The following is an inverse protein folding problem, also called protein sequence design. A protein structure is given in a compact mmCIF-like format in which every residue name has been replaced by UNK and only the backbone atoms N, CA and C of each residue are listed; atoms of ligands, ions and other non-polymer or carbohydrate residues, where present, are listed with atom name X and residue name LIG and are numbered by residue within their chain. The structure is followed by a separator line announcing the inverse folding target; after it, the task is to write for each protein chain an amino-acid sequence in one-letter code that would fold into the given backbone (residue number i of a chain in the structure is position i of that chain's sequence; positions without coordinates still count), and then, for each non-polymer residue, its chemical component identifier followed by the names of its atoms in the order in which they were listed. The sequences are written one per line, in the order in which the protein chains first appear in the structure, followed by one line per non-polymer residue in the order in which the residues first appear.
data_IF_814855787175
#
_entry.id   IF_814855787175
#
_cell.length_a   1.000
_cell.length_b   1.000
_cell.length_c   1.000
_cell.angle_alpha   90.00
_cell.angle_beta   90.00
_cell.angle_gamma   90.00
#
_symmetry.space_group_name_H-M   'P 1'
#
loop_
_entity.id
_entity.type
_entity.pdbx_description
1 polymer ?
#
# COMPACT_ATOMS: atom_id res chain seq x y z
N UNK A 1 -8.20 0.97 -10.08
CA UNK A 1 -7.97 2.10 -9.74
C UNK A 1 -7.77 3.35 -10.16
N UNK A 2 -8.53 3.89 -11.31
CA UNK A 2 -8.39 4.80 -12.19
C UNK A 2 -9.07 6.41 -11.86
N UNK A 3 -9.00 6.53 -10.72
CA UNK A 3 -9.57 8.62 -10.71
C UNK A 3 -8.04 9.33 -10.09
N UNK A 4 -7.14 9.02 -9.60
CA UNK A 4 -5.81 10.26 -9.60
C UNK A 4 -4.99 9.88 -10.90
N UNK A 5 -5.18 8.88 -11.64
CA UNK A 5 -4.08 7.99 -12.69
C UNK A 5 -4.04 9.47 -13.91
N UNK A 6 -5.14 10.21 -14.10
CA UNK A 6 -4.86 11.16 -15.14
C UNK A 6 -4.23 12.50 -14.49
N UNK A 7 -3.68 12.55 -13.05
CA UNK A 7 -3.21 13.59 -12.30
C UNK A 7 -1.99 13.39 -12.05
N UNK A 8 -1.57 12.33 -11.60
CA UNK A 8 -0.46 11.55 -10.73
C UNK A 8 0.31 10.82 -12.38
N UNK A 9 -0.42 10.09 -13.07
CA UNK A 9 0.42 9.19 -13.82
C UNK A 9 1.34 9.85 -14.80
N UNK A 10 0.82 11.42 -15.43
CA UNK A 10 1.59 11.86 -16.35
C UNK A 10 3.26 12.21 -16.02
N UNK A 11 3.13 12.62 -14.23
CA UNK A 11 4.34 12.93 -13.43
C UNK A 11 4.70 12.33 -13.03
N UNK A 12 4.25 11.15 -12.49
CA UNK A 12 4.96 10.14 -11.45
C UNK A 12 5.41 8.50 -12.54
N UNK A 13 4.60 8.03 -13.71
CA UNK A 13 4.79 6.69 -14.33
C UNK A 13 6.57 7.14 -14.81
N UNK A 14 6.91 8.32 -15.73
CA UNK A 14 8.50 8.02 -16.18
C UNK A 14 9.21 8.03 -14.98
N UNK A 15 8.85 8.55 -13.56
CA UNK A 15 9.90 7.98 -12.29
C UNK A 15 9.61 6.79 -11.51
N UNK A 16 8.67 6.48 -12.05
CA UNK A 16 8.06 4.79 -11.68
C UNK A 16 9.03 4.10 -12.94
N UNK A 17 9.11 3.91 -13.61
CA UNK A 17 9.62 3.33 -14.39
C UNK A 17 11.13 3.15 -14.78
N UNK A 18 11.31 4.33 -14.32
CA UNK A 18 12.86 4.30 -14.02
C UNK A 18 13.63 4.01 -12.85
N UNK A 19 12.72 4.31 -11.42
CA UNK A 19 13.03 3.49 -10.32
C UNK A 19 11.61 3.57 -9.33
N UNK A 20 11.03 2.57 -9.30
CA UNK A 20 10.23 2.60 -8.22
C UNK A 20 10.28 2.98 -6.31
N UNK A 21 11.48 2.88 -6.48
CA UNK A 21 12.14 3.41 -4.87
C UNK A 21 11.89 4.79 -5.12
N UNK A 22 12.73 5.62 -6.12
CA UNK A 22 12.94 6.55 -6.00
C UNK A 22 11.22 7.56 -6.54
N UNK A 23 9.92 7.16 -7.15
CA UNK A 23 8.88 7.59 -6.86
C UNK A 23 8.89 7.61 -5.65
N UNK A 24 8.45 6.30 -5.17
CA UNK A 24 8.13 6.25 -3.55
C UNK A 24 8.78 7.51 -2.77
N UNK A 25 10.22 7.69 -2.89
CA UNK A 25 11.04 8.62 -1.64
C UNK A 25 10.11 9.68 -1.99
N UNK A 26 9.92 10.12 -3.39
CA UNK A 26 9.82 11.82 -3.97
C UNK A 26 8.65 11.91 -3.38
N UNK A 27 7.42 10.75 -3.35
CA UNK A 27 5.87 10.97 -3.18
C UNK A 27 6.12 11.02 -1.81
N UNK A 28 6.72 10.45 -0.92
CA UNK A 28 6.85 10.62 0.46
C UNK A 28 7.30 11.99 1.07
N UNK A 29 8.32 12.49 0.15
CA UNK A 29 8.82 13.83 1.03
C UNK A 29 7.44 14.52 0.49
N UNK A 30 6.85 14.54 -0.93
CA UNK A 30 5.89 15.80 -1.43
C UNK A 30 4.91 15.58 -0.47
N UNK A 31 4.25 14.37 0.14
CA UNK A 31 3.39 14.43 1.25
C UNK A 31 3.78 14.97 2.59
N UNK A 32 5.15 14.32 2.64
CA UNK A 32 5.49 14.95 4.13
C UNK A 32 5.62 16.37 4.28
N UNK A 33 6.18 16.66 3.11
CA UNK A 33 5.91 18.77 3.14
C UNK A 33 4.69 18.79 2.98
N UNK A 34 3.87 18.21 2.24
CA UNK A 34 2.03 18.94 2.67
C UNK A 34 1.32 18.84 3.97
N UNK A 35 2.02 17.32 3.98
CA UNK A 35 1.27 16.85 5.94
C UNK A 35 2.16 17.87 6.88
N UNK A 36 3.24 18.59 6.76
CA UNK A 36 3.91 19.67 7.65
C UNK A 36 3.29 20.74 7.90
N UNK A 37 2.81 21.08 6.63
CA UNK A 37 2.64 22.47 6.55
C UNK A 37 0.92 22.53 6.51
N UNK A 38 0.59 21.76 6.32
CA UNK A 38 -1.19 21.95 7.07
C UNK A 38 -0.87 21.64 8.37
N UNK A 39 -0.29 21.09 9.58
CA UNK A 39 0.08 20.53 10.62
C UNK A 39 0.07 21.93 10.96
N UNK A 40 1.36 22.89 10.76
CA UNK A 40 1.72 23.92 11.09
C UNK A 40 0.38 25.07 11.04
N UNK A 41 0.08 25.05 9.87
CA UNK A 41 -1.09 26.36 9.66
C UNK A 41 -2.24 26.24 10.30
N UNK A 42 -2.87 25.03 10.51
CA UNK A 42 -4.17 24.33 10.79
C UNK A 42 -4.50 24.03 12.30
N UNK A 43 -3.07 24.32 13.13
CA UNK A 43 -2.44 24.10 14.59
C UNK A 43 -2.23 25.35 15.13
N UNK A 44 -2.73 25.71 16.65
CA UNK A 44 -1.89 26.49 17.31
C UNK A 44 -0.06 26.42 18.00
N UNK A 45 0.75 27.11 16.81
CA UNK A 45 2.15 26.78 17.30
C UNK A 45 2.55 26.98 18.83
N UNK A 46 2.34 28.42 18.95
CA UNK A 46 2.59 28.91 20.09
C UNK A 46 2.17 27.95 21.31
N UNK A 47 0.59 27.71 21.45
CA UNK A 47 0.00 26.51 22.55
C UNK A 47 0.82 25.34 22.55
N UNK A 48 1.10 24.54 21.16
CA UNK A 48 1.65 23.76 20.83
C UNK A 48 3.44 23.55 21.58
N UNK A 49 3.95 24.86 21.78
CA UNK A 49 5.21 25.01 21.62
C UNK A 49 5.55 25.09 23.52
N UNK A 50 4.18 25.49 24.45
CA UNK A 50 4.13 25.90 25.53
C UNK A 50 4.05 24.15 25.81
N UNK A 51 2.74 23.72 25.56
CA UNK A 51 2.59 22.28 26.16
C UNK A 51 4.14 21.56 26.15
N UNK A 52 5.05 21.50 25.17
CA UNK A 52 5.76 20.82 24.81
C UNK A 52 6.76 21.32 25.81
N UNK A 53 7.07 22.58 26.34
CA UNK A 53 8.19 22.77 27.19
C UNK A 53 7.19 22.49 28.62
N UNK A 54 6.45 22.03 28.86
CA UNK A 54 5.75 21.78 30.23
C UNK A 54 5.96 20.35 30.32
N UNK A 55 6.08 18.94 28.99
CA UNK A 55 6.28 17.95 28.69
C UNK A 55 7.94 17.63 29.19
N UNK A 56 8.48 18.43 28.86
CA UNK A 56 9.70 18.47 29.08
C UNK A 56 10.41 18.15 30.42
N UNK A 57 9.42 19.68 31.06
CA UNK A 57 9.45 20.00 32.41
C UNK A 57 9.03 18.73 33.35
N UNK A 58 7.63 18.04 33.02
CA UNK A 58 7.31 17.01 33.50
C UNK A 58 7.85 15.47 33.26
N UNK A 59 8.74 15.64 32.47
CA UNK A 59 9.83 14.36 31.89
C UNK A 59 11.45 14.68 33.29
N UNK A 60 11.63 16.06 33.12
CA UNK A 60 12.82 16.26 34.43
C UNK A 60 11.93 15.85 35.85
N UNK A 61 11.32 16.22 36.30
CA UNK A 61 10.48 16.31 37.71
C UNK A 61 10.06 14.90 37.76
N UNK A 62 10.13 13.68 36.86
CA UNK A 62 9.85 12.44 37.09
C UNK A 62 11.09 11.42 36.99
N UNK A 63 12.40 12.02 36.58
CA UNK A 63 13.62 12.11 36.90
C UNK A 63 13.99 11.88 38.26
N UNK A 64 13.57 13.09 39.03
CA UNK A 64 14.20 13.69 39.73
C UNK A 64 13.31 12.65 41.27
N UNK A 65 11.91 12.56 41.13
CA UNK A 65 11.14 11.57 41.98
C UNK A 65 11.45 10.42 41.42
N UNK A 66 12.29 9.34 40.68
CA UNK A 66 12.42 8.43 41.09
C UNK A 66 12.12 7.30 42.05
N UNK A 67 12.82 7.85 43.32
CA UNK A 67 13.16 7.66 44.59
C UNK A 67 11.75 7.54 45.34
N UNK A 68 10.72 8.67 44.77
CA UNK A 68 9.60 8.80 45.57
C UNK A 68 8.18 8.20 44.65
N UNK A 69 7.50 6.72 45.50
CA UNK A 69 6.78 6.23 43.90
C UNK A 69 5.14 7.37 44.14
N UNK A 70 4.63 7.86 44.90
CA UNK A 70 3.68 8.82 45.58
C UNK A 70 3.55 9.87 44.75
N UNK A 71 4.26 11.06 44.29
CA UNK A 71 5.07 11.86 44.28
C UNK A 71 5.50 12.09 42.76
N UNK A 72 5.62 10.60 42.42
CA UNK A 72 6.29 10.25 40.95
C UNK A 72 4.79 10.16 39.94
N UNK A 73 3.95 9.47 40.52
CA UNK A 73 2.13 8.85 40.87
C UNK A 73 1.35 10.41 39.83
N UNK A 74 1.60 11.51 41.12
CA UNK A 74 0.85 12.51 41.18
C UNK A 74 1.58 13.63 39.80
N UNK A 75 2.60 13.62 39.62
CA UNK A 75 3.52 14.20 38.42
C UNK A 75 2.98 13.29 37.01
N UNK A 76 2.91 12.43 37.53
CA UNK A 76 2.81 11.28 36.01
C UNK A 76 0.73 11.65 35.44
N UNK A 77 0.23 11.65 36.44
CA UNK A 77 -1.57 11.81 36.06
C UNK A 77 -1.44 13.42 35.52
N UNK A 78 -0.35 14.56 35.91
CA UNK A 78 -0.55 15.80 35.46
C UNK A 78 -0.04 16.02 34.27
N UNK A 79 1.44 14.66 34.23
CA UNK A 79 1.46 14.75 32.79
C UNK A 79 0.81 13.90 31.66
N UNK A 80 -0.49 13.51 32.21
CA UNK A 80 -1.18 12.43 31.20
C UNK A 80 -2.10 13.53 30.75
N UNK A 81 -2.71 15.01 31.57
CA UNK A 81 -3.64 15.49 31.45
C UNK A 81 -3.11 16.89 30.43
N UNK A 82 -1.76 16.78 30.32
CA UNK A 82 -1.04 18.32 29.61
C UNK A 82 -0.78 16.73 28.21
N UNK A 83 -0.85 15.41 28.32
CA UNK A 83 -0.76 14.83 26.83
C UNK A 83 -1.72 15.18 26.24
N UNK A 84 -2.65 14.82 27.34
CA UNK A 84 -4.37 14.93 26.59
C UNK A 84 -4.47 15.75 25.89
N UNK A 85 -4.00 17.30 25.91
CA UNK A 85 -4.63 18.68 25.72
C UNK A 85 -3.57 18.90 24.72
N UNK A 86 -2.41 17.77 24.73
CA UNK A 86 -1.36 17.94 23.37
C UNK A 86 -2.60 17.49 22.14
N UNK A 87 -2.94 16.02 22.48
CA UNK A 87 -3.50 15.27 21.68
C UNK A 87 -4.58 16.48 20.96
N UNK A 88 -5.10 17.06 21.72
CA UNK A 88 -6.73 17.34 21.14
C UNK A 88 -6.37 18.73 20.74
N UNK A 89 -5.53 19.25 20.97
CA UNK A 89 -4.96 20.49 20.42
C UNK A 89 -4.14 20.45 18.90
N UNK A 90 -3.44 19.37 18.85
CA UNK A 90 -2.12 19.05 17.93
C UNK A 90 -2.88 17.84 16.82
N UNK A 91 -2.54 16.38 16.81
CA UNK A 91 -3.22 15.47 15.97
C UNK A 91 -4.19 14.84 16.04
N UNK A 92 -4.86 15.09 16.75
CA UNK A 92 -6.81 14.92 16.80
C UNK A 92 -7.24 16.03 16.69
N UNK A 93 -7.05 17.28 16.13
CA UNK A 93 -7.78 17.81 15.79
C UNK A 93 -8.70 17.60 14.69
N UNK A 94 -9.79 17.22 14.57
CA UNK A 94 -10.51 16.33 13.61
C UNK A 94 -10.22 17.07 12.09
N UNK A 95 -10.24 18.31 11.97
CA UNK A 95 -10.21 19.30 11.02
C UNK A 95 -8.45 18.99 10.17
N UNK A 96 -7.43 19.02 11.35
CA UNK A 96 -6.16 18.64 10.53
C UNK A 96 -6.41 17.27 10.35
N UNK A 97 -6.62 16.17 11.19
CA UNK A 97 -6.71 14.36 10.50
C UNK A 97 -7.44 14.61 9.06
N UNK A 98 -8.32 15.20 9.02
CA UNK A 98 -8.91 14.89 7.90
C UNK A 98 -8.47 15.60 6.49
N UNK A 99 -7.69 16.90 7.15
CA UNK A 99 -7.14 17.53 5.69
C UNK A 99 -5.86 16.66 5.08
N UNK A 100 -5.55 15.47 6.34
CA UNK A 100 -3.86 14.70 6.27
C UNK A 100 -4.46 13.60 5.76
N UNK A 101 -5.31 13.11 6.85
CA UNK A 101 -5.75 11.78 6.21
C UNK A 101 -6.32 11.74 4.66
N UNK A 102 -7.22 12.38 4.77
CA UNK A 102 -7.49 12.14 3.30
C UNK A 102 -7.14 12.27 1.86
N UNK A 103 -5.84 12.90 1.44
CA UNK A 103 -4.95 12.90 0.68
C UNK A 103 -4.49 11.69 0.94
N UNK A 104 -3.72 11.51 2.08
CA UNK A 104 -3.10 10.21 2.37
C UNK A 104 -3.79 8.93 1.72
N UNK A 105 -5.21 9.00 1.86
CA UNK A 105 -5.66 7.63 1.44
C UNK A 105 -5.93 7.60 -0.07
N UNK A 106 -6.03 8.83 -0.07
CA UNK A 106 -6.08 8.66 -1.84
C UNK A 106 -4.65 8.55 -2.53
N UNK A 107 -3.43 8.63 -2.14
CA UNK A 107 -2.53 8.62 -2.82
C UNK A 107 -1.71 6.94 -2.30
N UNK A 108 -2.27 6.40 -1.42
CA UNK A 108 -2.05 5.29 -0.54
C UNK A 108 -2.49 4.13 -1.70
N UNK A 109 -4.03 4.41 -2.00
CA UNK A 109 -4.88 3.78 -2.81
C UNK A 109 -3.92 3.60 -4.30
N UNK A 110 -3.53 4.71 -4.76
CA UNK A 110 -2.96 4.57 -6.29
C UNK A 110 -1.54 3.84 -5.82
N UNK A 111 -1.15 4.17 -5.00
CA UNK A 111 0.40 3.45 -4.90
C UNK A 111 0.15 2.24 -4.52
N UNK A 112 -0.81 1.43 -3.65
CA UNK A 112 -1.36 0.17 -3.59
C UNK A 112 -1.61 -0.41 -4.85
N UNK A 113 -2.28 0.23 -5.57
CA UNK A 113 -2.85 -0.04 -7.37
C UNK A 113 -1.87 0.30 -8.53
N UNK A 114 -0.32 0.78 -8.33
CA UNK A 114 0.63 0.87 -9.37
C UNK A 114 1.82 0.04 -8.51
N UNK A 115 1.98 -0.03 -7.50
CA UNK A 115 3.50 -0.74 -6.44
C UNK A 115 3.27 -1.62 -6.17
N UNK A 116 2.30 -2.41 -6.00
CA UNK A 116 1.82 -3.25 -5.10
C UNK A 116 2.43 -5.18 -5.90
N UNK A 117 2.63 -4.98 -7.36
CA UNK A 117 3.17 -6.15 -7.90
C UNK A 117 3.84 -5.48 -9.27
N UNK A 118 4.62 -6.69 -9.43
CA UNK A 118 5.96 -6.43 -10.69
C UNK A 118 5.21 -6.77 -12.00
N UNK A 119 5.74 -6.47 -13.05
CA UNK A 119 4.77 -6.87 -14.25
C UNK A 119 5.13 -8.17 -14.37
N UNK A 120 4.61 -8.91 -14.96
CA UNK A 120 4.99 -10.20 -16.05
C UNK A 120 5.85 -9.41 -17.53
N UNK A 121 6.93 -10.30 -17.01
CA UNK A 121 7.79 -10.01 -18.14
C UNK A 121 7.32 -10.99 -19.74
N UNK A 122 7.61 -10.83 -20.82
CA UNK A 122 7.72 -11.25 -21.89
C UNK A 122 7.99 -12.13 -21.78
N UNK A 123 7.20 -13.70 -22.08
CA UNK A 123 7.97 -14.86 -21.90
C UNK A 123 8.87 -15.77 -20.05
N UNK A 124 8.40 -14.34 -19.32
CA UNK A 124 7.95 -15.12 -18.10
C UNK A 124 7.03 -16.47 -17.86
N UNK A 125 7.26 -17.12 -16.75
CA UNK A 125 5.86 -18.10 -16.45
C UNK A 125 5.45 -17.29 -15.19
N UNK A 126 4.08 -17.66 -15.85
CA UNK A 126 2.86 -17.12 -14.40
C UNK A 126 1.73 -17.83 -14.46
N UNK A 127 0.70 -17.61 -13.05
CA UNK A 127 0.34 -18.64 -12.67
C UNK A 127 -1.18 -17.56 -12.59
N UNK A 128 -2.30 -18.55 -13.24
CA UNK A 128 -3.57 -18.31 -13.01
C UNK A 128 -4.39 -19.46 -12.32
N UNK A 129 -5.08 -19.03 -11.20
CA UNK A 129 -6.07 -19.99 -10.31
C UNK A 129 -7.59 -18.95 -10.33
N UNK A 130 -8.08 -19.98 -10.52
CA UNK A 130 -9.50 -19.77 -10.63
C UNK A 130 -10.16 -20.68 -9.41
N UNK A 131 -11.11 -20.00 -8.76
CA UNK A 131 -11.81 -20.51 -7.27
C UNK A 131 -13.07 -21.02 -7.85
N UNK A 132 -13.84 -21.90 -7.31
CA UNK A 132 -15.12 -22.54 -7.88
C UNK A 132 -16.14 -22.27 -6.69
N UNK A 133 -17.34 -21.71 -6.76
CA UNK A 133 -18.51 -21.32 -5.47
C UNK A 133 -18.66 -23.34 -5.40
N UNK A 134 -19.24 -22.95 -3.79
CA UNK A 134 -19.25 -24.55 -2.93
C UNK A 134 -20.01 -25.29 -3.74
N UNK A 135 -19.70 -26.59 -3.65
CA UNK A 135 -20.46 -28.26 -4.22
C UNK A 135 -20.86 -27.54 -6.03
N UNK A 136 -19.76 -26.91 -6.77
CA UNK A 136 -19.49 -27.17 -8.27
C UNK A 136 -18.16 -28.46 -8.38
N UNK A 137 -18.26 -29.25 -9.39
CA UNK A 137 -18.04 -30.48 -9.34
C UNK A 137 -17.89 -30.48 -11.02
N UNK A 138 -16.81 -31.66 -11.67
CA UNK A 138 -16.94 -31.85 -12.80
C UNK A 138 -15.34 -31.24 -13.13
N UNK A 139 -15.15 -30.96 -14.70
CA UNK A 139 -13.87 -30.72 -15.77
C UNK A 139 -13.93 -29.04 -15.32
N UNK A 140 -12.88 -28.19 -15.42
CA UNK A 140 -12.43 -27.22 -15.85
C UNK A 140 -11.74 -26.68 -16.95
N UNK A 141 -11.71 -26.15 -17.61
CA UNK A 141 -10.75 -25.76 -19.40
C UNK A 141 -10.47 -24.39 -18.63
N UNK A 142 -9.35 -24.49 -19.35
CA UNK A 142 -8.63 -22.83 -19.42
C UNK A 142 -8.56 -23.14 -20.99
N UNK A 143 -8.94 -22.16 -21.44
CA UNK A 143 -9.02 -21.81 -23.01
C UNK A 143 -7.94 -20.25 -23.00
N UNK A 144 -7.02 -20.23 -24.00
CA UNK A 144 -6.11 -19.27 -24.37
C UNK A 144 -6.00 -18.60 -25.57
N UNK A 145 -5.54 -17.18 -26.21
CA UNK A 145 -5.46 -16.78 -27.20
C UNK A 145 -4.13 -17.04 -27.61
N UNK A 146 -3.99 -16.52 -28.87
CA UNK A 146 -2.78 -16.39 -29.69
C UNK A 146 -1.96 -15.52 -29.15
N UNK A 147 -0.61 -16.56 -28.93
CA UNK A 147 0.44 -15.80 -27.91
C UNK A 147 0.85 -16.08 -26.99
N UNK A 148 -0.06 -16.88 -25.76
CA UNK A 148 -0.16 -17.82 -24.67
C UNK A 148 -0.25 -19.06 -25.00
N UNK A 149 1.11 -19.37 -24.27
CA UNK A 149 1.29 -20.84 -24.26
C UNK A 149 0.69 -21.52 -22.77
N UNK A 150 -0.09 -22.60 -22.87
CA UNK A 150 -0.30 -23.60 -21.09
C UNK A 150 0.95 -24.56 -21.25
N UNK A 151 1.45 -24.19 -20.11
CA UNK A 151 2.58 -25.05 -19.67
C UNK A 151 1.74 -26.52 -19.10
N UNK A 152 0.89 -26.39 -18.29
CA UNK A 152 0.34 -27.08 -17.36
C UNK A 152 -1.25 -27.69 -18.44
N UNK A 153 -1.61 -28.84 -17.72
CA UNK A 153 -2.69 -29.28 -18.29
C UNK A 153 -3.95 -28.29 -18.51
N UNK A 154 -4.97 -28.43 -19.94
CA UNK A 154 -5.52 -27.21 -19.95
C UNK A 154 -7.34 -27.64 -19.05
N UNK A 155 -7.09 -28.80 -19.24
CA UNK A 155 -8.22 -29.67 -18.29
C UNK A 155 -7.93 -29.96 -17.07
N UNK A 156 -9.00 -29.76 -16.15
CA UNK A 156 -8.34 -30.22 -14.87
C UNK A 156 -9.77 -30.49 -14.10
N UNK A 157 -9.53 -31.26 -13.20
CA UNK A 157 -10.94 -31.65 -12.42
C UNK A 157 -11.24 -30.97 -11.07
N UNK A 158 -12.11 -30.46 -11.05
CA UNK A 158 -12.01 -29.61 -9.76
C UNK A 158 -12.75 -30.36 -8.63
N UNK A 159 -11.52 -30.13 -7.89
CA UNK A 159 -11.50 -30.32 -6.05
C UNK A 159 -11.26 -29.50 -5.48
N UNK A 160 -10.86 -28.00 -5.35
CA UNK A 160 -10.69 -26.99 -4.99
C UNK A 160 -10.48 -25.85 -6.01
N UNK A 161 -9.54 -25.17 -5.65
CA UNK A 161 -8.91 -24.03 -6.29
C UNK A 161 -7.47 -24.79 -7.81
N UNK A 162 -8.23 -24.09 -8.98
CA UNK A 162 -7.47 -24.59 -9.86
C UNK A 162 -6.55 -23.94 -10.10
N UNK A 163 -5.07 -24.39 -10.45
CA UNK A 163 -4.00 -23.29 -10.94
C UNK A 163 -3.48 -23.86 -12.35
N UNK A 164 -2.83 -22.71 -13.43
CA UNK A 164 -2.69 -22.86 -14.53
C UNK A 164 -1.74 -22.23 -14.61
N UNK A 165 -0.29 -23.09 -15.08
CA UNK A 165 0.70 -22.41 -15.38
C UNK A 165 0.89 -21.92 -17.16
N UNK A 166 1.27 -20.76 -17.11
CA UNK A 166 1.52 -20.52 -18.60
C UNK A 166 2.34 -19.37 -19.05
N UNK A 167 2.45 -18.95 -20.15
CA UNK A 167 3.61 -18.57 -20.86
C UNK A 167 3.65 -17.38 -21.87
N UNK A 168 3.71 -16.22 -22.01
CA UNK A 168 2.81 -15.34 -23.05
C UNK A 168 3.86 -14.13 -23.53
N UNK A 169 3.55 -13.65 -25.14
CA UNK A 169 4.45 -12.87 -25.68
C UNK A 169 3.92 -11.56 -24.87
N UNK A 170 4.69 -10.31 -25.79
CA UNK A 170 4.37 -8.62 -24.85
C UNK A 170 2.96 -8.47 -25.56
N UNK A 171 2.16 -8.09 -24.45
CA UNK A 171 0.50 -7.62 -24.95
C UNK A 171 -0.25 -7.71 -23.98
N UNK A 172 -1.41 -7.41 -24.36
CA UNK A 172 -2.69 -8.39 -23.85
C UNK A 172 -3.07 -9.26 -24.39
N UNK A 173 -3.47 -10.59 -23.15
CA UNK A 173 -3.93 -11.42 -23.58
C UNK A 173 -4.85 -11.38 -22.69
N UNK A 174 -6.09 -12.40 -23.42
CA UNK A 174 -7.31 -12.89 -22.72
C UNK A 174 -7.02 -14.26 -22.15
N UNK A 175 -7.71 -14.63 -21.12
CA UNK A 175 -7.54 -16.19 -20.57
C UNK A 175 -9.32 -16.40 -20.28
N UNK A 176 -9.96 -17.27 -20.52
CA UNK A 176 -11.06 -17.78 -20.29
C UNK A 176 -11.31 -19.33 -19.29
N UNK A 177 -12.01 -19.37 -18.62
CA UNK A 177 -11.60 -19.98 -17.31
C UNK A 177 -13.88 -21.06 -17.72
N UNK A 178 -13.78 -22.12 -18.67
CA UNK A 178 -15.18 -22.76 -18.33
C UNK A 178 -15.07 -23.62 -17.58
N UNK A 179 -16.49 -23.89 -16.85
CA UNK A 179 -17.02 -24.83 -16.02
C UNK A 179 -18.10 -24.63 -15.51
N UNK A 180 -18.75 -25.65 -15.72
CA UNK A 180 -19.84 -26.17 -15.72
C UNK A 180 -21.21 -25.53 -16.25
N UNK A 181 -20.89 -25.22 -17.32
CA UNK A 181 -21.48 -24.85 -18.64
C UNK A 181 -21.54 -22.94 -19.00
N UNK A 182 -20.55 -22.66 -17.98
CA UNK A 182 -20.08 -21.35 -17.36
C UNK A 182 -18.73 -20.60 -17.93
N UNK A 183 -18.86 -19.85 -18.89
CA UNK A 183 -17.78 -19.25 -19.01
C UNK A 183 -17.06 -17.73 -18.74
N UNK A 184 -16.21 -17.80 -17.99
CA UNK A 184 -15.61 -16.45 -17.20
C UNK A 184 -14.17 -15.89 -17.96
N UNK A 185 -13.73 -14.77 -18.24
CA UNK A 185 -13.01 -14.14 -19.06
C UNK A 185 -11.86 -13.21 -18.18
N UNK A 186 -10.49 -12.91 -18.12
CA UNK A 186 -10.16 -12.43 -17.90
C UNK A 186 -8.69 -11.80 -18.52
N UNK A 187 -8.56 -10.40 -18.35
CA UNK A 187 -7.33 -10.18 -19.20
C UNK A 187 -5.76 -10.22 -18.42
N UNK A 188 -4.95 -10.32 -19.19
CA UNK A 188 -3.51 -10.17 -18.86
C UNK A 188 -2.97 -9.79 -19.23
N UNK A 189 -1.64 -8.38 -18.67
CA UNK A 189 -1.16 -7.77 -19.57
C UNK A 189 0.39 -7.92 -18.95
N UNK A 190 1.16 -8.11 -20.15
CA UNK A 190 2.59 -8.46 -20.08
C UNK A 190 3.30 -7.42 -21.07
N UNK A 191 3.75 -7.10 -19.90
CA UNK A 191 5.00 -5.92 -20.51
C UNK A 191 6.26 -5.84 -19.85
N UNK A 192 7.03 -4.70 -20.33
CA UNK A 192 8.19 -4.27 -19.71
C UNK A 192 7.89 -2.96 -18.63
N UNK A 193 6.93 -1.95 -18.62
CA UNK A 193 6.64 -1.12 -17.78
C UNK A 193 6.28 -1.45 -16.25
N UNK A 194 6.40 -0.78 -15.68
CA UNK A 194 5.44 -0.88 -14.26
C UNK A 194 4.46 -1.16 -14.40
N UNK A 195 3.42 -1.72 -15.14
CA UNK A 195 1.95 -1.52 -15.40
C UNK A 195 1.65 -3.72 -15.47
N UNK A 196 0.38 -3.78 -14.93
CA UNK A 196 -0.72 -4.73 -14.61
C UNK A 196 -2.31 -4.63 -14.57
N UNK A 197 -2.84 -5.44 -15.16
CA UNK A 197 -4.20 -5.70 -14.48
C UNK A 197 -4.69 -5.90 -13.63
N UNK A 198 -5.94 -5.87 -12.74
CA UNK A 198 -6.28 -5.72 -11.42
C UNK A 198 -6.00 -7.64 -11.09
N UNK A 199 -5.82 -7.69 -10.14
CA UNK A 199 -4.93 -9.32 -10.08
C UNK A 199 -6.20 -10.42 -9.91
N UNK A 200 -7.36 -9.60 -9.38
CA UNK A 200 -8.28 -10.84 -9.06
C UNK A 200 -9.75 -9.90 -9.80
N UNK A 201 -10.47 -10.46 -10.50
CA UNK A 201 -11.60 -10.41 -10.94
C UNK A 201 -12.61 -11.34 -10.28
N UNK A 202 -13.55 -10.64 -9.81
CA UNK A 202 -15.00 -11.15 -8.93
C UNK A 202 -16.22 -11.49 -9.55
N UNK A 203 -16.65 -12.45 -10.27
CA UNK A 203 -17.89 -12.73 -10.25
C UNK A 203 -19.24 -12.46 -9.81
N UNK A 204 -20.37 -12.19 -9.81
CA UNK A 204 -21.82 -12.68 -9.29
C UNK A 204 -21.92 -13.61 -8.04
N UNK A 205 -22.62 -13.65 -7.20
CA UNK A 205 -22.83 -14.80 -6.05
C UNK A 205 -23.92 -15.28 -7.26
N UNK A 206 -23.46 -16.65 -7.48
CA UNK A 206 -24.14 -18.19 -8.24
C UNK A 206 -23.65 -18.04 -8.95
N UNK A 207 -22.40 -17.44 -10.00
CA UNK A 207 -22.08 -18.26 -10.62
C UNK A 207 -21.11 -19.65 -10.17
N UNK A 208 -20.43 -20.57 -11.05
CA UNK A 208 -20.05 -21.28 -10.98
C UNK A 208 -17.88 -21.29 -10.39
N UNK A 209 -17.86 -20.18 -11.05
CA UNK A 209 -16.49 -19.60 -10.91
C UNK A 209 -16.94 -18.35 -10.19
N UNK A 210 -16.27 -18.53 -8.96
CA UNK A 210 -16.26 -17.34 -8.11
C UNK A 210 -15.82 -16.10 -8.48
N UNK A 211 -14.08 -16.62 -8.17
CA UNK A 211 -13.43 -15.64 -9.38
C UNK A 211 -11.91 -16.28 -10.07
N UNK A 212 -11.43 -15.85 -11.11
CA UNK A 212 -9.98 -15.97 -11.44
C UNK A 212 -9.06 -14.68 -10.82
N UNK A 213 -8.04 -15.01 -10.68
CA UNK A 213 -6.74 -14.63 -9.88
C UNK A 213 -5.61 -14.76 -10.67
N UNK A 214 -5.03 -13.57 -11.19
CA UNK A 214 -3.40 -13.73 -12.00
C UNK A 214 -2.39 -13.22 -10.54
N UNK A 215 -1.58 -14.59 -10.58
CA UNK A 215 -0.82 -14.34 -9.46
C UNK A 215 0.48 -13.91 -9.74
N UNK A 216 0.61 -12.45 -9.69
CA UNK A 216 2.03 -11.84 -9.56
C UNK A 216 2.57 -11.86 -8.85
N UNK A 217 3.70 -11.60 -8.91
CA UNK A 217 4.94 -11.34 -8.04
C UNK A 217 4.87 -10.01 -7.01
N UNK A 218 5.15 -9.84 -6.00
CA UNK A 218 5.16 -8.74 -4.93
C UNK A 218 6.57 -7.83 -5.40
N UNK A 219 6.34 -6.46 -5.81
CA UNK A 219 7.18 -5.25 -6.34
C UNK A 219 8.28 -5.37 -4.76
N UNK A 220 8.85 -5.19 -5.11
CA UNK A 220 10.49 -5.21 -4.24
C UNK A 220 10.88 -4.24 -4.99
N UNK A 221 10.63 -2.58 -4.45
CA UNK A 221 11.71 -1.55 -4.82
C UNK A 221 12.82 -1.38 -4.66
N UNK A 222 13.36 -2.26 -3.47
CA UNK A 222 14.52 -2.24 -3.24
C UNK A 222 15.50 -3.22 -3.89
N UNK A 223 15.17 -4.11 -4.90
CA UNK A 223 15.55 -5.07 -5.40
C UNK A 223 15.84 -6.23 -4.35
N UNK A 224 16.87 -6.52 -4.63
CA UNK A 224 17.75 -7.93 -3.58
C UNK A 224 17.98 -6.79 -1.97
N UNK A 225 18.22 -5.99 -2.40
CA UNK A 225 18.96 -4.66 -1.00
C UNK A 225 17.98 -5.89 0.13
N UNK A 226 18.69 -5.82 1.40
CA UNK A 226 17.76 -6.18 2.42
C UNK A 226 18.06 -4.80 3.63
N UNK A 227 17.35 -4.10 4.16
CA UNK A 227 17.63 -3.14 5.36
C UNK A 227 17.42 -4.13 6.80
N UNK A 228 18.77 -4.46 7.54
CA UNK A 228 18.67 -5.27 8.21
C UNK A 228 17.71 -6.48 8.62
N UNK A 229 18.30 -6.90 6.97
CA UNK A 229 18.22 -8.25 7.08
C UNK A 229 16.10 -8.23 6.40
N UNK A 230 15.40 -6.88 6.31
CA UNK A 230 13.90 -6.92 6.26
C UNK A 230 14.52 -6.58 4.76
N UNK A 231 13.36 -6.93 3.64
CA UNK A 231 13.30 -6.28 2.50
C UNK A 231 11.92 -5.62 2.56
N UNK A 232 11.43 -4.06 2.55
CA UNK A 232 10.79 -3.66 2.86
C UNK A 232 9.52 -3.21 1.47
N UNK A 233 8.29 -3.65 1.11
CA UNK A 233 7.99 -4.00 0.01
C UNK A 233 7.45 -1.91 -0.29
N UNK A 234 6.55 -1.54 -0.62
CA UNK A 234 6.44 -0.23 -1.42
C UNK A 234 5.83 1.21 -0.20
N UNK A 235 5.09 0.01 0.56
CA UNK A 235 4.64 0.57 1.90
C UNK A 235 5.44 0.63 2.90
N UNK A 236 6.19 -0.39 3.40
CA UNK A 236 7.41 -0.24 4.44
C UNK A 236 8.67 0.82 4.01
N UNK A 237 8.83 1.11 2.55
CA UNK A 237 9.54 2.40 2.19
C UNK A 237 8.87 3.71 2.48
N UNK A 238 8.05 3.95 1.94
CA UNK A 238 7.19 5.12 2.08
C UNK A 238 7.08 5.31 3.97
N UNK A 239 6.78 4.44 4.65
CA UNK A 239 6.83 4.35 5.77
C UNK A 239 8.23 5.11 6.71
N UNK A 240 8.51 4.59 6.20
CA UNK A 240 10.49 5.03 7.05
C UNK A 240 11.03 6.15 5.75
N UNK A 241 11.03 6.50 4.79
CA UNK A 241 10.92 7.96 4.54
C UNK A 241 10.22 8.77 4.87
N UNK A 242 8.75 8.88 4.78
CA UNK A 242 7.56 9.94 5.32
C UNK A 242 8.22 9.99 6.54
N UNK A 243 8.36 9.36 7.52
CA UNK A 243 8.93 9.73 9.45
C UNK A 243 10.20 10.60 9.42
N UNK A 244 11.19 10.13 8.31
CA UNK A 244 12.42 10.75 8.44
C UNK A 244 12.54 12.23 7.71
N UNK A 245 11.67 12.14 6.97
CA UNK A 245 11.34 13.80 6.05
C UNK A 245 10.49 14.24 7.23
N UNK A 246 9.63 13.86 7.95
CA UNK A 246 8.56 14.59 8.92
C UNK A 246 9.40 15.02 9.94
N UNK A 247 10.63 13.99 10.35
CA UNK A 247 11.54 14.30 11.81
C UNK A 247 12.21 16.35 10.98
N UNK A 248 12.56 15.68 9.77
CA UNK A 248 13.69 16.79 9.52
C UNK A 248 12.70 18.13 8.88
N UNK A 249 12.13 18.01 8.14
CA UNK A 249 10.66 19.24 8.16
C UNK A 249 10.51 19.94 9.16
N UNK A 250 10.06 19.21 10.49
CA UNK A 250 9.32 19.77 11.83
C UNK A 250 10.30 20.49 11.92
N UNK A 251 11.95 20.59 12.11
CA UNK A 251 12.85 21.04 12.65
C UNK A 251 12.92 22.07 11.55
N UNK A 252 13.07 21.67 10.28
CA UNK A 252 13.53 23.03 10.01
C UNK A 252 12.41 24.37 9.24
N UNK A 253 11.29 23.78 9.90
CA UNK A 253 9.96 24.62 9.49
C UNK A 253 9.67 24.97 10.75
N UNK A 254 10.31 24.60 12.34
CA UNK A 254 9.97 24.97 13.52
C UNK A 254 8.37 24.76 13.76
N UNK A 255 7.95 23.67 13.64
CA UNK A 255 6.66 22.86 13.76
C UNK A 255 7.28 22.14 15.12
N UNK A 256 5.73 22.58 16.43
CA UNK A 256 5.93 22.11 17.48
C UNK A 256 5.04 21.29 17.50
#
# INVERSE_FOLDING_TARGET
MAFLEPVLGPVLRPLIDLSPFLAIVIISLAYALYATFVYKKMTDQPKLKEIKSKQKEFQRRMKELRSNPEEMMKVQKEAMSVNKDYMMNASFKPKVMLATMLPALLIFGWMAGSLAYEPIYPGEVYTITASFSEGVTGDAMLAVDEGTELLSDATQSITGALTWRLKSTEGSHTVVVEAAEEQQSKNVLITKDLRYEEPVAQYEKGSAISNIQINYNKLKPLGTTSIFGWQPGWLGIYVIASLVFSLILRKLMKVY
#
